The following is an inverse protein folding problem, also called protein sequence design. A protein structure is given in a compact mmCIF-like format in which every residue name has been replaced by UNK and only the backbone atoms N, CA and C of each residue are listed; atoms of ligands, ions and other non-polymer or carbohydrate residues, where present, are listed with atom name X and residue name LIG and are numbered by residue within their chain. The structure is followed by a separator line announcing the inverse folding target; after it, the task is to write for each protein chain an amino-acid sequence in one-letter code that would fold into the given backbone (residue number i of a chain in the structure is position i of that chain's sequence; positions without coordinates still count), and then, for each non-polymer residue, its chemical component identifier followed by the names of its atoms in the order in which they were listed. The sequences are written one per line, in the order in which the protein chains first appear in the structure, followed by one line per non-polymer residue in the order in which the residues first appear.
data_IF_636918713054
#
_entry.id   IF_636918713054
#
_cell.length_a   1.000
_cell.length_b   1.000
_cell.length_c   1.000
_cell.angle_alpha   90.00
_cell.angle_beta   90.00
_cell.angle_gamma   90.00
#
_symmetry.space_group_name_H-M   'P 1'
#
loop_
_entity.id
_entity.type
_entity.pdbx_description
1 polymer ?
#
# COMPACT_ATOMS: atom_id res chain seq x y z
N UNK A 1 58.87 -33.82 -63.34
CA UNK A 1 60.16 -32.78 -64.04
C UNK A 1 58.64 -31.26 -64.43
N UNK A 2 59.00 -30.69 -63.63
CA UNK A 2 60.08 -29.40 -63.37
C UNK A 2 59.86 -28.18 -63.22
N UNK A 3 60.19 -27.90 -61.95
CA UNK A 3 60.88 -26.54 -61.14
C UNK A 3 59.84 -25.26 -62.14
N UNK A 4 59.31 -24.38 -61.13
CA UNK A 4 58.44 -23.42 -60.92
C UNK A 4 58.20 -23.18 -59.50
N UNK A 5 58.58 -23.79 -58.79
CA UNK A 5 58.75 -23.19 -56.99
C UNK A 5 59.97 -22.59 -57.07
N UNK A 6 60.05 -21.26 -57.30
CA UNK A 6 60.90 -20.09 -56.52
C UNK A 6 60.51 -18.53 -56.86
N UNK A 7 60.57 -17.83 -55.56
CA UNK A 7 60.31 -16.55 -55.72
C UNK A 7 59.49 -15.92 -55.49
N UNK A 8 59.09 -14.65 -54.88
CA UNK A 8 58.13 -13.56 -54.20
C UNK A 8 57.14 -14.39 -53.01
N UNK A 9 57.34 -14.57 -51.86
CA UNK A 9 56.67 -14.19 -50.93
C UNK A 9 57.71 -14.00 -49.54
N UNK A 10 57.98 -12.69 -49.61
CA UNK A 10 59.12 -12.35 -48.73
C UNK A 10 57.94 -12.55 -47.60
N UNK A 11 58.85 -12.68 -45.91
CA UNK A 11 58.15 -12.39 -44.83
C UNK A 11 57.94 -11.12 -44.34
N UNK A 12 58.25 -10.18 -45.07
CA UNK A 12 58.52 -8.46 -44.92
C UNK A 12 56.72 -8.19 -45.05
N UNK A 13 56.16 -8.80 -45.87
CA UNK A 13 54.87 -8.15 -46.43
C UNK A 13 53.85 -8.58 -45.58
N UNK A 14 53.89 -9.69 -44.46
CA UNK A 14 52.71 -9.37 -43.47
C UNK A 14 52.74 -9.29 -42.50
N UNK A 15 53.75 -8.56 -42.14
CA UNK A 15 53.97 -8.10 -40.61
C UNK A 15 54.09 -6.53 -40.80
N UNK A 16 53.75 -5.82 -41.99
CA UNK A 16 53.32 -3.90 -42.10
C UNK A 16 52.04 -4.21 -42.33
N UNK A 17 50.95 -5.50 -43.04
CA UNK A 17 49.63 -5.32 -42.53
C UNK A 17 48.69 -5.51 -41.41
N UNK A 18 49.76 -6.44 -40.46
CA UNK A 18 48.82 -6.81 -38.97
C UNK A 18 49.51 -5.17 -38.17
N UNK A 19 50.85 -4.32 -38.76
CA UNK A 19 50.75 -3.38 -37.79
C UNK A 19 50.41 -1.81 -37.94
N UNK A 20 49.62 -2.52 -39.14
CA UNK A 20 48.94 -0.94 -39.28
C UNK A 20 47.13 -0.91 -38.70
N UNK A 21 47.22 -2.61 -38.64
CA UNK A 21 45.48 -2.61 -37.91
C UNK A 21 45.46 -3.00 -36.27
N UNK A 22 46.50 -2.07 -35.81
CA UNK A 22 46.26 -1.90 -34.29
C UNK A 22 46.63 -0.85 -34.16
N UNK A 23 47.01 0.15 -34.78
CA UNK A 23 46.98 1.83 -34.55
C UNK A 23 46.06 2.53 -34.57
N UNK A 24 44.66 2.03 -34.55
CA UNK A 24 43.52 3.18 -35.00
C UNK A 24 42.46 2.29 -33.72
N UNK A 25 42.86 1.85 -32.22
CA UNK A 25 42.08 1.58 -31.24
C UNK A 25 42.43 2.35 -30.36
N UNK A 26 42.84 3.83 -30.03
CA UNK A 26 42.65 4.98 -28.81
C UNK A 26 41.55 5.19 -28.77
N UNK A 27 40.98 3.83 -28.28
CA UNK A 27 39.54 3.80 -27.38
C UNK A 27 39.41 5.50 -26.36
N UNK A 28 38.99 6.34 -27.12
CA UNK A 28 38.61 7.04 -25.81
C UNK A 28 37.06 5.93 -24.92
N UNK A 29 37.44 5.92 -23.82
CA UNK A 29 36.32 5.17 -23.25
C UNK A 29 35.02 6.11 -22.96
N UNK A 30 34.17 6.10 -24.18
CA UNK A 30 32.82 6.64 -23.58
C UNK A 30 32.29 6.66 -22.22
N UNK A 31 31.95 7.99 -21.81
CA UNK A 31 31.24 8.05 -20.17
C UNK A 31 30.38 7.18 -20.38
N UNK A 32 29.84 5.94 -19.42
CA UNK A 32 28.57 5.29 -19.10
C UNK A 32 27.92 5.78 -17.96
N UNK A 33 26.52 6.64 -18.50
CA UNK A 33 25.19 7.48 -17.68
C UNK A 33 24.78 6.14 -16.82
N UNK A 34 24.70 5.17 -17.43
CA UNK A 34 23.69 4.56 -16.75
C UNK A 34 24.39 3.79 -15.35
N UNK A 35 25.77 3.62 -15.63
CA UNK A 35 26.64 2.65 -15.17
C UNK A 35 26.67 4.14 -14.09
N UNK A 36 26.91 5.18 -14.28
CA UNK A 36 27.03 7.01 -13.55
C UNK A 36 25.66 6.72 -12.60
N UNK A 37 24.04 6.88 -12.92
CA UNK A 37 23.02 6.71 -12.64
C UNK A 37 23.15 5.70 -11.17
N UNK A 38 23.89 4.17 -11.35
CA UNK A 38 23.56 3.82 -10.44
C UNK A 38 24.52 3.97 -8.97
N UNK A 39 25.85 4.26 -9.51
CA UNK A 39 26.80 4.72 -8.75
C UNK A 39 26.64 6.05 -8.09
N UNK A 40 25.87 7.17 -8.41
CA UNK A 40 25.69 7.49 -7.89
C UNK A 40 24.30 7.64 -6.59
N UNK A 41 23.43 6.95 -7.15
CA UNK A 41 22.13 6.33 -6.08
C UNK A 41 23.07 5.48 -5.39
N UNK A 42 23.70 4.79 -5.15
CA UNK A 42 24.63 4.05 -4.41
C UNK A 42 25.32 4.75 -3.21
N UNK A 43 25.99 5.79 -3.86
CA UNK A 43 26.99 6.62 -2.81
C UNK A 43 26.90 8.07 -2.64
N UNK A 44 26.53 8.51 -3.44
CA UNK A 44 25.94 10.25 -3.47
C UNK A 44 24.67 10.62 -3.60
N UNK A 45 23.27 10.56 -3.86
CA UNK A 45 22.05 10.90 -3.70
C UNK A 45 21.69 10.95 -2.18
N UNK A 46 22.03 10.30 -1.30
CA UNK A 46 21.89 10.10 -0.04
C UNK A 46 22.00 12.00 0.71
N UNK A 47 23.37 12.23 -0.09
CA UNK A 47 23.80 13.43 0.41
C UNK A 47 23.50 14.71 -0.49
N UNK A 48 23.44 13.97 -1.59
CA UNK A 48 23.22 15.56 -3.04
C UNK A 48 22.39 15.04 -3.62
N UNK A 49 21.80 16.10 -3.88
CA UNK A 49 20.58 16.27 -5.10
C UNK A 49 21.06 17.03 -6.37
N UNK A 50 20.90 16.38 -7.78
CA UNK A 50 20.86 17.65 -8.97
C UNK A 50 20.62 18.56 -9.28
N UNK A 51 19.96 19.43 -8.75
CA UNK A 51 19.34 20.76 -8.99
C UNK A 51 19.12 21.21 -7.67
N UNK A 52 19.28 20.46 -6.25
CA UNK A 52 18.78 21.75 -4.85
C UNK A 52 19.66 20.88 -3.75
N UNK A 53 19.77 21.81 -3.47
CA UNK A 53 20.87 21.73 -1.93
C UNK A 53 20.41 20.68 -1.09
N UNK A 54 20.88 19.87 -0.45
CA UNK A 54 20.76 18.61 0.59
C UNK A 54 21.63 19.01 1.97
N UNK A 55 22.46 17.74 2.43
CA UNK A 55 23.25 17.97 2.56
C UNK A 55 24.92 18.35 2.20
N UNK A 56 24.91 17.94 0.86
CA UNK A 56 25.97 18.81 0.53
C UNK A 56 25.41 19.90 -1.05
N UNK A 57 26.05 20.16 -1.74
CA UNK A 57 26.05 21.22 -2.97
C UNK A 57 25.01 20.48 -3.83
N UNK A 58 24.32 21.25 -4.69
CA UNK A 58 23.59 21.11 -6.18
C UNK A 58 25.11 20.29 -6.92
N UNK A 59 24.37 18.61 -7.46
CA UNK A 59 25.67 18.65 -7.94
C UNK A 59 26.18 18.68 -9.56
N UNK A 60 24.64 19.57 -10.37
CA UNK A 60 24.27 19.34 -11.55
C UNK A 60 25.39 20.63 -12.25
N UNK A 61 26.20 20.34 -12.93
CA UNK A 61 27.32 21.34 -13.56
C UNK A 61 28.54 21.43 -12.54
N UNK A 62 28.86 20.36 -11.59
CA UNK A 62 29.67 20.60 -10.79
C UNK A 62 31.16 20.86 -11.15
N UNK A 63 30.95 19.60 -12.47
CA UNK A 63 32.24 19.03 -13.57
C UNK A 63 32.57 20.26 -14.08
N UNK A 64 31.87 21.85 -14.57
CA UNK A 64 32.31 22.83 -15.50
C UNK A 64 32.68 24.21 -14.23
N UNK A 65 32.59 23.77 -12.85
CA UNK A 65 33.09 24.58 -11.69
C UNK A 65 34.18 24.19 -11.39
N UNK A 66 35.04 22.99 -11.32
CA UNK A 66 36.03 22.52 -10.48
C UNK A 66 36.97 21.69 -11.83
N UNK A 67 38.21 21.79 -11.42
CA UNK A 67 38.79 20.86 -12.46
C UNK A 67 38.84 19.25 -11.94
N UNK A 68 38.72 18.47 -13.00
CA UNK A 68 38.44 17.51 -12.99
C UNK A 68 39.37 16.47 -12.39
N UNK A 69 40.81 16.59 -11.99
CA UNK A 69 41.87 16.38 -11.50
C UNK A 69 41.66 16.45 -9.69
N UNK A 70 40.94 17.84 -9.33
CA UNK A 70 40.73 18.19 -8.00
C UNK A 70 39.15 17.90 -7.54
N UNK A 71 38.35 17.28 -8.40
CA UNK A 71 37.13 16.48 -8.12
C UNK A 71 37.56 15.18 -8.05
N UNK A 72 38.42 14.04 -8.50
CA UNK A 72 39.16 13.18 -8.21
C UNK A 72 39.95 12.57 -6.54
N UNK A 73 40.31 14.56 -6.46
CA UNK A 73 41.07 14.16 -5.05
C UNK A 73 40.25 14.25 -4.13
N UNK A 74 39.49 14.86 -4.21
CA UNK A 74 38.14 15.91 -3.53
C UNK A 74 37.09 14.45 -3.17
N UNK A 75 36.74 13.68 -3.91
CA UNK A 75 35.60 12.39 -4.22
C UNK A 75 36.65 11.22 -2.81
N UNK A 76 37.67 11.17 -3.08
CA UNK A 76 38.39 10.02 -2.72
C UNK A 76 38.83 10.68 -1.46
N UNK A 77 39.01 11.45 -1.50
CA UNK A 77 39.32 11.70 0.31
C UNK A 77 39.49 13.63 0.68
N UNK A 78 38.23 14.38 0.78
CA UNK A 78 37.94 15.94 0.79
C UNK A 78 39.19 15.95 2.15
N UNK A 79 38.69 14.86 3.26
CA UNK A 79 39.20 15.42 4.72
C UNK A 79 40.70 15.58 4.63
N UNK A 80 41.46 14.76 3.83
CA UNK A 80 42.91 14.93 3.24
C UNK A 80 43.32 16.67 2.69
N UNK A 81 42.39 16.66 2.02
CA UNK A 81 42.76 18.34 1.01
C UNK A 81 42.59 19.26 2.19
N UNK A 82 41.20 19.13 2.89
CA UNK A 82 41.21 20.31 4.35
C UNK A 82 42.14 20.14 4.92
N UNK A 83 42.74 19.00 5.58
CA UNK A 83 43.76 18.91 6.02
C UNK A 83 44.85 19.73 5.43
N UNK A 84 45.53 19.59 4.39
CA UNK A 84 46.72 19.62 3.34
C UNK A 84 46.16 21.57 3.14
N UNK A 85 45.19 22.26 3.61
CA UNK A 85 45.51 23.87 3.36
C UNK A 85 44.87 24.20 2.37
N UNK A 86 44.23 23.30 1.47
CA UNK A 86 43.74 23.48 0.45
C UNK A 86 42.38 24.41 0.34
N UNK A 87 42.56 25.88 -0.34
CA UNK A 87 41.59 26.82 0.08
C UNK A 87 40.35 26.48 -0.41
N UNK A 88 40.26 25.98 -1.74
CA UNK A 88 38.81 25.71 -2.28
C UNK A 88 38.17 24.65 -1.07
N UNK A 89 39.02 23.98 -0.76
CA UNK A 89 38.57 22.56 0.26
C UNK A 89 37.72 23.42 1.32
N UNK A 90 38.30 23.67 2.18
CA UNK A 90 38.25 24.51 3.51
C UNK A 90 36.66 25.87 3.43
N UNK A 91 36.84 26.62 1.88
CA UNK A 91 35.63 26.97 2.05
C UNK A 91 34.38 26.50 1.70
N UNK A 92 34.58 25.09 0.75
CA UNK A 92 33.23 24.57 1.00
C UNK A 92 32.81 23.61 2.55
N UNK A 93 33.99 23.50 2.83
CA UNK A 93 33.97 23.00 4.24
C UNK A 93 32.98 23.36 5.38
N UNK A 94 33.32 24.91 5.11
CA UNK A 94 32.57 26.37 6.27
C UNK A 94 31.52 26.23 5.90
N UNK A 95 31.09 26.53 4.32
CA UNK A 95 29.99 26.76 3.84
C UNK A 95 28.51 26.04 4.22
N UNK A 96 29.21 24.76 4.16
CA UNK A 96 28.05 23.50 4.77
C UNK A 96 28.55 22.76 5.49
N UNK A 97 28.52 23.78 6.90
CA UNK A 97 28.67 23.72 8.37
C UNK A 97 29.14 22.71 9.06
N UNK A 98 30.51 22.65 8.76
CA UNK A 98 31.67 21.53 8.88
C UNK A 98 31.10 20.26 8.38
N UNK A 99 30.13 20.11 7.67
CA UNK A 99 29.78 18.27 7.63
C UNK A 99 30.71 17.60 6.58
N UNK A 100 32.24 16.99 7.08
CA UNK A 100 32.67 16.08 6.21
C UNK A 100 32.28 15.31 5.44
N UNK A 101 32.53 15.24 4.32
CA UNK A 101 31.94 14.46 3.29
C UNK A 101 32.64 12.95 3.04
N UNK A 102 32.44 11.69 3.28
CA UNK A 102 32.32 10.42 3.46
C UNK A 102 33.94 10.11 2.34
N UNK A 103 34.63 9.65 2.34
CA UNK A 103 35.91 9.05 1.54
C UNK A 103 35.40 8.18 0.94
N UNK A 104 35.43 8.11 -0.55
CA UNK A 104 35.50 7.13 -1.67
C UNK A 104 36.78 6.65 -2.19
N UNK A 105 37.67 6.10 -1.65
CA UNK A 105 38.70 5.85 -1.91
C UNK A 105 38.96 4.41 -3.03
N UNK A 106 37.96 3.74 -2.87
CA UNK A 106 37.18 2.40 -3.44
C UNK A 106 37.04 3.05 -5.48
N UNK A 107 36.73 4.22 -4.86
CA UNK A 107 35.91 4.48 -6.44
C UNK A 107 37.11 5.10 -7.54
N UNK A 108 36.83 4.00 -8.75
CA UNK A 108 37.88 4.47 -10.03
C UNK A 108 37.91 5.91 -10.42
N UNK A 109 39.10 6.22 -11.16
CA UNK A 109 38.44 7.64 -11.91
C UNK A 109 37.39 7.68 -12.93
N UNK A 110 37.49 6.36 -13.81
CA UNK A 110 35.95 6.12 -14.46
C UNK A 110 34.96 5.97 -14.05
N UNK A 111 35.44 5.58 -12.66
CA UNK A 111 33.65 5.41 -11.92
C UNK A 111 33.23 6.89 -11.53
N UNK A 112 34.05 7.67 -11.05
CA UNK A 112 33.87 9.19 -11.21
C UNK A 112 33.35 9.96 -12.28
N UNK A 113 34.24 9.56 -13.25
CA UNK A 113 33.74 10.14 -14.56
C UNK A 113 32.52 9.37 -15.05
N UNK A 114 32.12 8.97 -14.58
CA UNK A 114 30.62 8.26 -15.28
C UNK A 114 29.93 9.37 -13.89
N UNK A 115 29.97 9.00 -13.07
CA UNK A 115 29.40 9.92 -11.81
C UNK A 115 28.90 11.23 -12.51
N UNK A 116 30.31 11.70 -12.55
CA UNK A 116 30.24 13.15 -13.22
C UNK A 116 29.33 13.63 -14.67
N UNK A 117 29.56 12.70 -15.11
CA UNK A 117 28.84 12.50 -16.27
C UNK A 117 27.35 12.71 -16.19
N UNK A 118 26.60 11.66 -15.39
CA UNK A 118 25.14 11.23 -15.12
C UNK A 118 24.42 12.89 -14.47
N UNK A 119 25.68 13.56 -13.27
CA UNK A 119 25.30 14.62 -12.55
C UNK A 119 24.73 16.06 -13.68
N UNK A 120 25.88 15.87 -14.65
CA UNK A 120 25.39 16.95 -15.88
C UNK A 120 24.51 16.70 -16.76
N UNK A 121 24.20 15.52 -16.96
CA UNK A 121 22.98 14.62 -18.05
C UNK A 121 22.01 15.34 -17.82
N UNK A 122 21.12 15.62 -18.84
CA UNK A 122 19.87 16.56 -19.21
C UNK A 122 19.21 15.54 -19.92
N UNK A 123 18.39 14.71 -19.21
CA UNK A 123 17.02 13.68 -20.51
C UNK A 123 16.87 14.29 -21.16
N UNK A 124 16.41 13.89 -21.78
CA UNK A 124 15.34 14.27 -23.57
C UNK A 124 14.17 13.21 -22.50
N UNK A 125 13.18 14.17 -22.70
CA UNK A 125 11.99 13.44 -22.13
C UNK A 125 11.51 12.17 -22.08
N UNK A 126 11.88 10.99 -21.72
CA UNK A 126 11.29 9.61 -22.25
C UNK A 126 10.00 9.32 -22.28
N UNK A 127 9.81 9.30 -23.67
CA UNK A 127 8.60 8.42 -24.31
C UNK A 127 7.70 7.73 -23.40
N UNK A 128 6.30 7.36 -22.80
CA UNK A 128 6.47 6.24 -22.19
C UNK A 128 5.97 5.09 -23.02
N UNK A 129 6.57 4.21 -22.71
CA UNK A 129 6.24 2.89 -23.97
C UNK A 129 5.53 1.87 -22.86
N UNK A 130 3.49 2.11 -23.54
CA UNK A 130 2.91 1.46 -22.81
C UNK A 130 3.19 0.20 -23.21
N UNK A 131 3.29 -0.69 -22.62
CA UNK A 131 3.22 -2.29 -21.96
C UNK A 131 1.53 -2.17 -21.65
N UNK A 132 0.54 -3.12 -22.45
CA UNK A 132 -0.54 -3.17 -21.54
C UNK A 132 -0.49 -4.27 -21.12
N UNK A 133 -0.82 -4.63 -19.48
CA UNK A 133 -1.12 -5.93 -19.66
C UNK A 133 -2.43 -5.79 -18.65
N UNK A 134 -3.49 -6.13 -19.31
CA UNK A 134 -4.52 -6.17 -18.13
C UNK A 134 -4.44 -7.41 -17.45
N UNK A 135 -4.45 -6.28 -16.52
CA UNK A 135 -4.95 -7.23 -15.09
C UNK A 135 -6.51 -6.93 -14.69
N UNK A 136 -7.73 -8.06 -14.54
CA UNK A 136 -8.91 -7.56 -14.51
C UNK A 136 -9.26 -7.50 -12.98
N UNK A 137 -10.41 -6.77 -12.47
CA UNK A 137 -10.69 -6.41 -11.30
C UNK A 137 -11.69 -7.93 -10.72
N UNK A 138 -11.53 -8.56 -9.71
CA UNK A 138 -12.19 -9.36 -8.99
C UNK A 138 -13.30 -8.62 -8.53
N UNK A 139 -14.33 -8.34 -8.68
CA UNK A 139 -15.56 -8.05 -8.04
C UNK A 139 -16.49 -9.47 -8.24
N UNK A 140 -17.02 -9.99 -6.72
CA UNK A 140 -17.50 -11.36 -6.41
C UNK A 140 -18.44 -11.61 -8.27
N UNK A 141 -18.16 -12.38 -8.73
CA UNK A 141 -18.68 -12.97 -9.71
C UNK A 141 -19.99 -14.14 -9.51
N UNK A 142 -21.04 -14.04 -9.77
CA UNK A 142 -21.90 -14.84 -9.45
C UNK A 142 -21.82 -16.45 -10.17
N UNK A 143 -21.24 -17.61 -9.48
CA UNK A 143 -20.77 -18.35 -9.50
C UNK A 143 -21.29 -19.19 -11.20
N UNK A 144 -20.38 -19.27 -12.08
CA UNK A 144 -20.95 -19.50 -13.30
C UNK A 144 -22.01 -20.86 -13.38
N UNK A 145 -21.86 -21.79 -12.11
CA UNK A 145 -22.87 -22.95 -11.90
C UNK A 145 -23.99 -22.28 -11.92
N UNK A 146 -24.13 -21.02 -11.06
CA UNK A 146 -25.59 -21.17 -11.15
C UNK A 146 -26.51 -20.22 -12.01
N UNK A 147 -25.41 -19.47 -12.76
CA UNK A 147 -26.26 -19.04 -14.53
C UNK A 147 -26.75 -20.28 -15.58
N UNK A 148 -25.78 -21.24 -15.19
CA UNK A 148 -25.97 -22.53 -16.07
C UNK A 148 -27.12 -23.44 -15.55
N UNK A 149 -27.23 -23.45 -14.52
CA UNK A 149 -27.92 -23.67 -13.63
C UNK A 149 -29.43 -23.28 -14.21
N UNK A 150 -29.73 -22.04 -14.01
CA UNK A 150 -30.35 -20.85 -13.92
C UNK A 150 -30.86 -21.17 -15.42
N UNK A 151 -29.73 -21.14 -16.69
CA UNK A 151 -30.76 -20.88 -18.00
C UNK A 151 -31.24 -22.67 -18.56
N UNK A 152 -30.93 -23.74 -18.00
CA UNK A 152 -31.21 -24.98 -18.11
C UNK A 152 -32.23 -25.12 -17.45
N UNK A 153 -32.69 -24.05 -16.12
CA UNK A 153 -33.96 -24.53 -15.48
C UNK A 153 -35.06 -23.51 -17.04
N UNK A 154 -34.70 -22.57 -17.50
CA UNK A 154 -35.50 -21.61 -18.34
C UNK A 154 -35.70 -22.71 -19.57
N UNK A 155 -34.80 -23.01 -19.80
CA UNK A 155 -35.36 -24.03 -21.12
C UNK A 155 -36.27 -25.14 -21.31
N UNK A 156 -36.15 -25.82 -19.66
CA UNK A 156 -36.78 -26.99 -19.44
C UNK A 156 -38.47 -26.22 -19.09
N UNK A 157 -38.29 -25.32 -18.64
CA UNK A 157 -39.95 -23.96 -18.62
C UNK A 157 -40.03 -24.03 -19.99
N UNK A 158 -39.38 -23.11 -20.91
CA UNK A 158 -39.94 -22.91 -21.89
C UNK A 158 -40.63 -24.30 -22.87
N UNK A 159 -40.01 -25.57 -22.75
CA UNK A 159 -40.13 -27.07 -23.30
C UNK A 159 -41.41 -27.24 -23.02
N UNK A 160 -41.36 -26.86 -21.46
CA UNK A 160 -43.19 -27.16 -20.97
C UNK A 160 -43.65 -26.84 -20.85
N UNK A 161 -43.91 -25.29 -21.09
CA UNK A 161 -44.96 -24.66 -21.64
C UNK A 161 -44.89 -24.73 -23.19
N UNK A 162 -44.61 -25.09 -24.23
CA UNK A 162 -44.06 -25.56 -25.43
C UNK A 162 -45.58 -26.40 -25.81
N UNK A 163 -44.91 -27.78 -25.02
CA UNK A 163 -45.64 -28.76 -24.86
C UNK A 163 -46.71 -28.90 -24.44
N UNK A 164 -47.22 -28.07 -23.27
CA UNK A 164 -48.52 -27.55 -22.82
C UNK A 164 -49.18 -27.31 -23.65
N UNK A 165 -49.34 -26.16 -24.62
CA UNK A 165 -49.95 -25.65 -25.94
C UNK A 165 -50.13 -26.14 -26.94
N UNK A 166 -48.65 -27.06 -27.22
CA UNK A 166 -49.06 -27.63 -28.46
C UNK A 166 -50.29 -29.04 -28.17
N UNK A 167 -50.05 -29.36 -26.89
CA UNK A 167 -51.38 -30.44 -26.34
C UNK A 167 -52.46 -30.08 -26.32
N UNK A 168 -52.55 -28.80 -25.98
CA UNK A 168 -53.90 -27.81 -25.73
C UNK A 168 -54.51 -27.53 -26.90
N UNK A 169 -53.62 -27.28 -27.78
CA UNK A 169 -54.00 -26.64 -29.28
C UNK A 169 -54.62 -27.95 -30.10
N UNK A 170 -54.36 -29.31 -29.80
CA UNK A 170 -54.26 -30.46 -30.39
C UNK A 170 -55.44 -31.08 -29.67
N UNK A 171 -56.01 -31.37 -28.29
CA UNK A 171 -57.11 -31.38 -27.70
C UNK A 171 -58.30 -30.48 -28.54
N UNK A 172 -57.85 -29.72 -28.38
CA UNK A 172 -59.01 -28.62 -28.75
C UNK A 172 -59.13 -28.86 -30.04
N UNK A 173 -58.22 -28.43 -31.04
CA UNK A 173 -58.77 -29.00 -32.77
C UNK A 173 -59.05 -30.43 -33.24
N UNK A 174 -59.06 -31.90 -31.92
CA UNK A 174 -59.56 -32.95 -32.28
C UNK A 174 -60.99 -33.12 -31.22
N UNK A 175 -61.62 -32.26 -30.63
CA UNK A 175 -62.36 -31.69 -30.06
C UNK A 175 -63.72 -31.08 -30.94
N UNK A 176 -62.96 -30.00 -31.65
CA UNK A 176 -63.51 -29.52 -32.63
C UNK A 176 -64.28 -30.41 -34.20
N UNK A 177 -63.07 -31.48 -34.78
CA UNK A 177 -63.50 -32.05 -35.10
C UNK A 177 -64.39 -33.50 -34.84
N UNK A 178 -64.04 -33.69 -34.00
CA UNK A 178 -65.69 -34.67 -33.51
C UNK A 178 -66.49 -34.56 -33.53
N UNK A 179 -67.16 -32.72 -33.27
CA UNK A 179 -68.56 -32.00 -33.24
C UNK A 179 -68.96 -31.62 -31.65
N UNK A 180 -67.64 -31.39 -30.62
CA UNK A 180 -68.14 -30.62 -29.56
C UNK A 180 -67.77 -29.47 -29.51
N UNK A 181 -68.79 -28.41 -29.74
CA UNK A 181 -68.85 -27.20 -29.90
C UNK A 181 -68.13 -27.27 -28.20
N UNK A 182 -67.00 -26.90 -27.84
CA UNK A 182 -66.33 -26.09 -26.97
C UNK A 182 -67.07 -24.59 -26.92
N UNK A 183 -68.19 -23.92 -26.03
CA UNK A 183 -68.56 -22.98 -25.50
C UNK A 183 -67.39 -22.30 -24.44
N UNK A 184 -66.65 -21.30 -25.69
CA UNK A 184 -65.56 -20.47 -24.79
C UNK A 184 -66.27 -19.83 -24.22
N UNK A 185 -66.24 -20.17 -22.18
CA UNK A 185 -66.93 -18.57 -22.18
C UNK A 185 -66.13 -17.53 -21.78
N UNK A 186 -66.76 -16.27 -22.47
CA UNK A 186 -66.50 -15.09 -23.06
C UNK A 186 -64.76 -14.63 -21.50
N UNK A 187 -64.15 -14.81 -22.32
CA UNK A 187 -62.76 -14.95 -21.03
C UNK A 187 -62.40 -13.40 -20.92
N UNK A 188 -63.23 -13.28 -19.71
CA UNK A 188 -62.59 -11.77 -19.12
C UNK A 188 -60.96 -12.20 -18.93
N UNK A 189 -59.87 -11.21 -19.51
CA UNK A 189 -58.57 -11.30 -19.28
C UNK A 189 -58.36 -12.04 -17.82
N UNK A 190 -57.75 -12.92 -17.84
CA UNK A 190 -57.17 -13.38 -16.14
C UNK A 190 -56.53 -12.70 -15.74
N UNK A 191 -56.98 -11.76 -14.97
CA UNK A 191 -55.93 -10.79 -14.38
C UNK A 191 -56.01 -11.46 -13.02
N UNK A 192 -54.56 -12.31 -13.28
CA UNK A 192 -53.45 -12.84 -12.15
C UNK A 192 -53.53 -11.89 -10.29
N UNK A 193 -53.89 -10.91 -10.84
CA UNK A 193 -54.40 -9.68 -9.79
C UNK A 193 -55.83 -10.02 -8.78
N UNK A 194 -56.39 -10.43 -9.79
CA UNK A 194 -58.11 -10.61 -9.47
C UNK A 194 -57.92 -12.41 -8.45
N UNK A 195 -57.01 -12.88 -9.67
CA UNK A 195 -56.68 -14.42 -9.57
C UNK A 195 -55.95 -14.59 -7.77
N UNK A 196 -54.97 -13.54 -7.30
CA UNK A 196 -54.14 -13.72 -6.32
C UNK A 196 -55.24 -13.13 -5.20
N UNK A 197 -56.36 -11.97 -5.24
CA UNK A 197 -56.77 -11.46 -4.28
C UNK A 197 -57.79 -12.18 -3.90
N UNK A 198 -58.59 -13.36 -5.12
CA UNK A 198 -59.42 -13.98 -4.61
C UNK A 198 -59.12 -15.67 -3.54
N UNK A 199 -57.70 -15.68 -3.84
CA UNK A 199 -57.12 -16.81 -2.76
C UNK A 199 -56.79 -16.58 -1.68
N UNK A 200 -57.61 -16.22 -0.68
CA UNK A 200 -57.00 -16.30 0.74
C UNK A 200 -55.90 -16.53 1.43
N UNK A 201 -55.17 -17.57 0.94
CA UNK A 201 -53.81 -18.58 1.65
C UNK A 201 -52.59 -17.98 0.48
N UNK A 202 -53.02 -17.02 -0.67
CA UNK A 202 -51.83 -16.43 -1.38
C UNK A 202 -51.74 -14.89 -0.57
N UNK A 203 -53.03 -14.60 -0.52
CA UNK A 203 -53.10 -12.93 0.46
C UNK A 203 -52.36 -13.17 1.92
N UNK A 204 -52.85 -14.50 2.81
CA UNK A 204 -52.39 -14.33 3.75
C UNK A 204 -50.70 -14.61 4.02
N UNK A 205 -50.62 -15.46 3.01
CA UNK A 205 -48.85 -16.15 2.79
C UNK A 205 -48.49 -14.55 2.38
N UNK A 206 -48.60 -14.19 1.69
CA UNK A 206 -47.95 -12.22 0.93
C UNK A 206 -48.00 -11.57 2.33
N UNK A 207 -48.65 -11.62 2.90
CA UNK A 207 -48.87 -10.49 4.35
C UNK A 207 -47.93 -11.18 5.28
N UNK A 208 -47.75 -12.70 5.20
CA UNK A 208 -46.87 -13.21 6.58
C UNK A 208 -45.35 -12.62 5.77
N UNK A 209 -45.11 -12.89 4.57
CA UNK A 209 -44.20 -12.92 3.98
C UNK A 209 -43.37 -11.05 4.21
N UNK A 210 -44.49 -10.34 3.92
CA UNK A 210 -44.05 -8.35 4.00
C UNK A 210 -43.74 -8.31 5.43
N UNK A 211 -44.83 -9.21 6.35
CA UNK A 211 -44.21 -9.02 7.63
C UNK A 211 -42.77 -9.05 8.35
N UNK A 212 -43.12 -10.61 8.21
CA UNK A 212 -41.67 -11.06 8.06
C UNK A 212 -39.93 -10.19 7.32
N UNK A 213 -40.50 -9.96 6.29
CA UNK A 213 -38.92 -9.16 5.56
C UNK A 213 -39.35 -7.89 6.06
N UNK A 214 -40.47 -7.28 6.67
CA UNK A 214 -40.17 -5.60 7.16
C UNK A 214 -39.73 -5.87 8.61
N UNK A 215 -39.79 -7.16 9.08
CA UNK A 215 -39.37 -7.36 10.27
C UNK A 215 -37.80 -7.81 10.05
N UNK A 216 -37.17 -8.25 9.63
CA UNK A 216 -35.98 -8.23 9.23
C UNK A 216 -35.21 -7.30 8.49
N UNK A 217 -35.58 -6.58 7.76
CA UNK A 217 -34.86 -5.30 7.16
C UNK A 217 -34.81 -4.05 8.58
N UNK A 218 -35.76 -3.83 9.02
CA UNK A 218 -36.16 -3.04 10.09
C UNK A 218 -35.19 -3.70 11.65
N UNK A 219 -35.12 -5.05 11.73
CA UNK A 219 -34.06 -5.25 12.58
C UNK A 219 -32.85 -5.16 12.37
N UNK A 220 -32.20 -6.00 10.46
CA UNK A 220 -31.76 -5.32 10.53
C UNK A 220 -30.40 -4.12 10.57
N UNK A 221 -31.56 -2.87 10.03
CA UNK A 221 -31.04 -1.54 10.15
C UNK A 221 -30.50 -1.33 11.50
N UNK A 222 -31.32 -1.65 12.39
CA UNK A 222 -31.20 -1.41 13.96
C UNK A 222 -29.97 -1.93 14.18
N UNK A 223 -30.00 -2.77 14.10
CA UNK A 223 -28.47 -3.47 14.57
C UNK A 223 -27.18 -3.01 13.75
N UNK A 224 -27.45 -2.16 13.28
CA UNK A 224 -26.37 -1.28 12.30
C UNK A 224 -25.97 -0.05 13.06
N UNK A 225 -27.01 0.52 13.51
CA UNK A 225 -26.84 1.88 14.23
C UNK A 225 -25.84 1.89 15.45
N UNK A 226 -25.11 2.47 15.40
CA UNK A 226 -23.31 2.74 16.34
C UNK A 226 -22.49 2.11 15.65
N UNK A 227 -22.92 1.70 14.21
CA UNK A 227 -21.03 0.92 14.08
C UNK A 227 -20.67 1.80 12.44
N UNK A 228 -19.59 2.36 12.65
CA UNK A 228 -18.88 3.05 12.10
C UNK A 228 -17.86 2.39 11.06
N UNK A 229 -17.97 1.34 11.31
CA UNK A 229 -17.34 0.13 9.86
C UNK A 229 -16.84 1.04 8.50
N UNK A 230 -15.97 1.21 8.16
CA UNK A 230 -15.55 2.21 6.54
C UNK A 230 -15.43 3.52 6.89
N UNK A 231 -15.77 4.06 8.16
CA UNK A 231 -16.04 5.12 8.59
C UNK A 231 -14.10 6.07 7.81
N UNK A 232 -14.00 6.87 7.19
CA UNK A 232 -13.14 7.23 6.09
C UNK A 232 -13.22 8.65 5.88
N UNK A 233 -12.46 9.35 6.45
CA UNK A 233 -12.41 10.96 6.89
C UNK A 233 -11.42 11.30 5.68
N UNK A 234 -11.64 12.60 5.18
CA UNK A 234 -10.34 13.43 4.41
C UNK A 234 -9.73 14.20 5.51
N UNK A 235 -8.07 13.56 5.68
CA UNK A 235 -7.40 14.20 6.78
C UNK A 235 -7.02 15.19 6.04
N UNK A 236 -6.37 16.33 7.10
CA UNK A 236 -5.58 17.68 6.50
C UNK A 236 -4.73 17.44 5.75
N UNK A 237 -3.58 16.46 5.82
CA UNK A 237 -2.47 16.04 5.29
C UNK A 237 -2.68 14.50 4.51
N UNK A 238 -2.88 14.38 3.37
CA UNK A 238 -2.96 12.80 2.74
C UNK A 238 -1.60 11.91 3.60
N UNK A 239 -2.05 11.34 4.38
CA UNK A 239 -0.73 10.46 4.60
C UNK A 239 -0.95 8.78 4.58
N UNK A 240 -0.46 8.27 3.78
CA UNK A 240 -0.36 7.00 3.53
C UNK A 240 0.17 5.85 4.71
N UNK A 241 -0.19 5.04 4.95
CA UNK A 241 0.23 3.65 5.93
C UNK A 241 1.04 2.97 4.72
N UNK A 242 0.05 2.82 3.52
CA UNK A 242 1.06 1.69 2.40
C UNK A 242 2.09 2.36 2.05
N UNK A 243 2.75 3.70 1.98
CA UNK A 243 4.00 3.97 1.67
C UNK A 243 4.86 3.60 2.99
N UNK A 244 4.79 3.99 4.25
CA UNK A 244 5.57 3.78 5.22
C UNK A 244 5.25 2.73 5.86
N UNK A 245 4.28 1.89 5.97
CA UNK A 245 4.31 0.67 6.89
C UNK A 245 4.60 -0.48 5.82
N UNK A 246 4.04 -0.18 4.72
CA UNK A 246 3.59 -1.16 3.37
C UNK A 246 4.83 -1.26 2.46
N UNK A 247 5.17 -0.03 1.56
CA UNK A 247 6.25 -0.12 0.59
C UNK A 247 8.16 -0.04 1.41
N UNK A 248 8.08 1.05 2.45
CA UNK A 248 9.48 1.17 3.97
C UNK A 248 9.61 0.56 4.95
N UNK A 249 8.79 -0.66 4.99
CA UNK A 249 7.98 -1.92 5.85
C UNK A 249 8.78 -0.97 7.36
N UNK A 250 8.11 0.20 7.60
CA UNK A 250 8.42 1.03 8.83
C UNK A 250 7.72 0.03 10.38
N UNK A 251 7.93 -0.02 10.99
CA UNK A 251 7.28 -0.60 12.21
C UNK A 251 6.48 0.20 12.71
N UNK A 252 5.35 -0.53 12.96
CA UNK A 252 4.37 0.15 13.38
C UNK A 252 4.23 1.20 14.73
N UNK A 253 5.19 0.39 16.09
CA UNK A 253 5.44 1.16 17.37
C UNK A 253 6.58 1.73 16.88
N UNK A 254 7.34 2.84 15.41
CA UNK A 254 8.32 3.44 15.43
C UNK A 254 7.80 4.52 15.61
N UNK A 255 5.77 5.07 15.13
CA UNK A 255 5.48 5.92 15.13
C UNK A 255 4.17 6.12 16.15
N UNK A 256 3.79 4.87 16.63
CA UNK A 256 2.97 4.80 17.58
C UNK A 256 3.40 3.82 18.60
N UNK A 257 3.99 4.78 19.17
CA UNK A 257 5.38 4.67 20.52
C UNK A 257 4.53 4.33 21.81
N UNK A 258 3.90 4.75 22.10
CA UNK A 258 2.89 5.08 23.28
C UNK A 258 2.04 3.64 23.57
N UNK A 259 1.48 2.69 21.65
CA UNK A 259 0.80 1.86 22.15
C UNK A 259 1.47 0.42 23.40
N UNK A 260 2.64 0.54 23.59
CA UNK A 260 3.98 -0.26 24.20
C UNK A 260 3.47 -0.36 25.83
N UNK A 261 2.99 1.32 25.98
CA UNK A 261 2.95 1.32 27.86
C UNK A 261 1.94 2.47 28.46
N UNK A 262 1.33 2.93 28.00
CA UNK A 262 0.25 3.63 27.74
C UNK A 262 -1.34 2.99 27.03
N UNK A 263 -2.28 3.61 27.89
CA UNK A 263 -3.81 3.10 27.79
C UNK A 263 -4.31 3.71 26.18
N UNK A 264 -3.56 5.02 25.96
CA UNK A 264 -3.66 5.30 24.64
C UNK A 264 -2.80 5.60 23.21
N UNK A 265 -2.45 4.72 22.49
CA UNK A 265 -1.60 4.57 21.45
C UNK A 265 -2.30 6.00 20.39
N UNK A 266 -1.32 6.84 21.06
CA UNK A 266 -1.48 8.63 20.27
C UNK A 266 -0.89 8.12 19.10
N UNK A 267 -1.11 10.00 18.67
CA UNK A 267 -1.09 9.86 16.80
C UNK A 267 0.50 10.79 17.43
N UNK A 268 1.37 10.35 16.48
CA UNK A 268 2.71 10.95 16.43
C UNK A 268 3.11 12.12 16.21
N UNK A 269 3.95 13.03 17.12
CA UNK A 269 4.30 14.39 16.99
C UNK A 269 4.91 14.57 15.71
N UNK A 270 4.46 15.94 14.81
CA UNK A 270 5.41 16.15 14.51
C UNK A 270 6.56 15.93 13.80
N UNK A 271 7.73 15.92 15.48
CA UNK A 271 9.00 16.19 15.09
C UNK A 271 9.68 14.62 14.51
N UNK A 272 8.73 13.26 14.94
CA UNK A 272 9.02 11.88 14.43
C UNK A 272 8.78 11.95 12.93
N UNK A 273 7.27 13.19 11.99
CA UNK A 273 7.93 12.91 10.96
C UNK A 273 9.03 13.88 10.31
N UNK A 274 9.72 14.57 11.41
CA UNK A 274 10.94 15.33 10.57
C UNK A 274 12.25 14.84 10.90
N UNK A 275 12.16 13.51 11.34
CA UNK A 275 13.46 12.86 11.55
C UNK A 275 14.10 12.33 10.36
N UNK A 276 13.05 11.94 9.55
CA UNK A 276 13.54 11.78 8.00
C UNK A 276 13.05 12.46 7.15
N UNK A 277 11.65 13.56 7.32
CA UNK A 277 11.22 14.31 6.23
C UNK A 277 12.38 15.50 6.50
N UNK A 278 13.38 15.96 7.38
CA UNK A 278 14.46 16.75 6.75
C UNK A 278 15.34 16.45 5.65
N UNK A 279 15.65 15.37 5.01
CA UNK A 279 16.16 15.21 4.44
C UNK A 279 15.42 14.30 3.12
N UNK A 280 13.98 13.96 3.32
CA UNK A 280 13.15 13.57 2.07
C UNK A 280 11.95 14.68 1.95
N UNK A 281 12.40 15.52 1.01
CA UNK A 281 11.78 16.71 0.66
C UNK A 281 11.14 16.74 -0.86
N UNK A 282 11.05 15.36 -1.48
CA UNK A 282 10.29 14.95 -2.46
C UNK A 282 9.67 13.59 -2.41
N UNK A 283 9.03 12.82 -3.09
CA UNK A 283 8.19 11.83 -3.36
C UNK A 283 8.94 11.30 -4.15
N UNK A 284 9.58 10.05 -3.93
CA UNK A 284 10.19 9.00 -4.97
C UNK A 284 10.16 7.60 -5.60
N UNK A 285 9.01 7.44 -4.67
CA UNK A 285 8.09 5.90 -5.12
C UNK A 285 7.26 6.17 -6.05
N UNK A 286 6.33 4.92 -6.25
CA UNK A 286 5.62 4.37 -6.97
C UNK A 286 4.64 5.41 -6.93
N UNK A 287 4.08 5.88 -8.56
CA UNK A 287 2.96 6.57 -8.71
C UNK A 287 1.35 5.89 -9.24
N UNK A 288 0.82 5.97 -8.83
CA UNK A 288 -0.87 5.44 -9.08
C UNK A 288 -1.72 6.84 -9.75
N UNK A 289 -1.63 6.61 -10.79
CA UNK A 289 -2.11 7.98 -12.19
C UNK A 289 -3.47 7.49 -12.06
N UNK A 290 -3.96 6.43 -11.92
CA UNK A 290 -5.23 6.17 -11.79
C UNK A 290 -6.22 6.77 -10.67
N UNK A 291 -6.00 7.07 -9.61
CA UNK A 291 -6.33 7.19 -8.62
C UNK A 291 -5.67 9.15 -8.61
N UNK A 292 -4.98 9.47 -9.09
CA UNK A 292 -4.16 10.56 -9.33
C UNK A 292 -3.06 10.89 -8.16
N UNK A 293 -2.77 10.13 -7.71
CA UNK A 293 -1.37 10.24 -6.66
C UNK A 293 -0.18 10.11 -7.73
N UNK A 294 0.18 11.39 -7.97
CA UNK A 294 1.46 11.19 -8.55
C UNK A 294 2.44 11.78 -8.00
N UNK A 295 3.84 11.92 -7.80
CA UNK A 295 5.29 12.67 -7.18
C UNK A 295 4.82 13.53 -7.01
N UNK A 296 3.95 14.63 -7.89
CA UNK A 296 3.69 16.15 -7.35
C UNK A 296 2.74 16.12 -6.48
N UNK A 297 2.09 15.24 -6.43
CA UNK A 297 1.07 15.24 -5.27
C UNK A 297 1.18 15.00 -3.61
N UNK A 298 2.06 14.05 -3.57
CA UNK A 298 3.03 13.08 -2.80
C UNK A 298 3.80 14.28 -2.05
N UNK A 299 4.61 15.14 -2.92
CA UNK A 299 5.57 16.13 -2.97
C UNK A 299 4.97 17.52 -2.24
N UNK A 300 3.73 18.00 -2.76
CA UNK A 300 2.36 19.05 -2.30
C UNK A 300 2.18 18.36 -0.75
N UNK A 301 2.45 17.27 -0.25
CA UNK A 301 1.65 17.18 0.77
C UNK A 301 2.51 17.37 2.02
N UNK A 302 4.04 16.67 1.33
CA UNK A 302 5.30 17.04 2.12
C UNK A 302 5.23 18.68 2.82
N UNK A 303 5.52 19.39 1.89
CA UNK A 303 5.18 20.62 1.84
C UNK A 303 4.30 21.43 3.10
N UNK A 304 2.91 20.60 3.50
CA UNK A 304 2.53 21.13 3.95
C UNK A 304 2.52 20.29 5.30
N UNK A 305 3.56 18.96 5.72
CA UNK A 305 4.11 19.38 7.10
C UNK A 305 5.02 20.28 7.46
N UNK A 306 5.64 20.42 6.50
CA UNK A 306 7.05 21.77 6.46
C UNK A 306 6.43 22.77 7.08
N UNK A 307 5.31 23.42 6.28
CA UNK A 307 4.30 24.47 7.23
C UNK A 307 4.26 24.37 8.34
N UNK A 308 3.37 23.00 8.36
CA UNK A 308 2.82 23.03 9.76
C UNK A 308 4.28 22.95 11.17
N UNK A 309 5.40 22.81 10.66
CA UNK A 309 6.42 22.71 11.62
C UNK A 309 7.24 23.84 11.38
N UNK A 310 7.22 24.92 10.83
CA UNK A 310 7.80 25.63 10.19
C UNK A 310 9.05 25.31 9.50
N UNK A 311 9.19 24.70 8.96
CA UNK A 311 10.57 24.28 8.44
C UNK A 311 10.65 24.83 6.61
N UNK A 312 12.14 25.92 7.02
CA UNK A 312 12.39 26.30 5.30
C UNK A 312 13.35 25.11 4.89
N UNK A 313 12.60 24.84 3.49
CA UNK A 313 13.76 24.02 2.80
C UNK A 313 14.99 24.56 2.16
N UNK A 314 14.61 26.14 1.74
CA UNK A 314 16.12 26.85 1.35
C UNK A 314 17.51 26.99 2.52
N UNK A 315 16.79 27.08 3.54
CA UNK A 315 17.90 27.76 4.66
C UNK A 315 17.97 26.15 5.17
N UNK A 316 17.16 24.92 5.45
CA UNK A 316 17.23 24.08 5.79
C UNK A 316 17.30 24.39 7.50
N UNK A 317 16.29 25.24 8.33
CA UNK A 317 16.68 25.31 9.42
C UNK A 317 14.74 25.72 9.91
N UNK A 318 14.46 26.15 10.98
CA UNK A 318 13.09 25.87 11.48
C UNK A 318 12.87 27.11 12.01
N UNK A 319 12.26 28.27 10.95
CA UNK A 319 11.55 29.32 11.44
C UNK A 319 11.19 29.57 12.44
N UNK A 320 10.01 28.52 13.21
CA UNK A 320 10.03 28.97 14.90
C UNK A 320 8.23 29.29 14.78
N UNK A 321 7.64 29.60 13.73
CA UNK A 321 6.48 29.31 13.23
C UNK A 321 6.23 27.94 13.00
N UNK A 322 5.05 27.48 13.67
CA UNK A 322 4.89 26.46 14.11
C UNK A 322 2.62 26.22 14.16
N UNK A 323 1.92 24.83 13.51
CA UNK A 323 0.52 25.13 13.33
C UNK A 323 0.24 23.70 13.30
N UNK A 324 -0.35 23.23 14.74
CA UNK A 324 -0.59 21.77 14.64
C UNK A 324 -1.86 21.06 14.03
N UNK A 325 -1.36 19.86 13.67
CA UNK A 325 -2.08 19.64 12.28
C UNK A 325 -3.18 18.80 13.53
N UNK A 326 -4.40 19.30 12.86
CA UNK A 326 -5.49 19.13 13.41
C UNK A 326 -6.06 17.52 12.80
N UNK A 327 -5.81 16.63 13.08
CA UNK A 327 -6.21 15.35 12.31
C UNK A 327 -7.16 15.03 13.08
N UNK A 328 -8.13 14.05 11.81
CA UNK A 328 -9.40 13.39 12.82
C UNK A 328 -9.26 11.98 13.14
N UNK A 329 -9.96 12.28 14.33
CA UNK A 329 -9.31 10.29 15.11
C UNK A 329 -10.85 9.50 14.25
N UNK A 330 -10.38 8.36 13.49
CA UNK A 330 -11.34 7.26 13.43
C UNK A 330 -11.68 6.74 14.22
N UNK A 331 -10.57 5.85 15.12
CA UNK A 331 -11.32 4.90 15.78
C UNK A 331 -11.61 5.54 17.53
N UNK A 332 -13.13 6.09 17.80
CA UNK A 332 -13.47 6.43 18.86
C UNK A 332 -13.93 5.02 19.57
N UNK A 333 -14.03 5.30 20.87
CA UNK A 333 -15.19 4.62 22.15
C UNK A 333 -15.57 5.40 22.70
N UNK A 334 -17.27 5.26 23.56
CA UNK A 334 -17.69 6.42 24.34
C UNK A 334 -16.21 6.26 25.62
N UNK A 335 -16.69 7.78 26.40
CA UNK A 335 -15.72 7.61 27.46
C UNK A 335 -15.99 6.80 28.67
N UNK A 336 -17.08 6.37 28.79
CA UNK A 336 -17.14 5.39 30.01
C UNK A 336 -16.57 3.73 29.32
N UNK A 337 -16.10 3.74 28.40
CA UNK A 337 -15.59 2.52 28.23
C UNK A 337 -13.96 2.88 28.62
N UNK A 338 -13.28 1.88 29.36
CA UNK A 338 -11.85 2.39 29.62
C UNK A 338 -10.86 1.08 28.44
N UNK A 339 -10.41 1.32 27.66
CA UNK A 339 -9.50 0.57 26.75
C UNK A 339 -8.04 0.82 27.03
N UNK A 340 -7.37 -0.06 27.22
CA UNK A 340 -5.49 0.16 27.30
C UNK A 340 -4.95 -0.53 26.31
N UNK A 341 -4.12 -0.09 25.80
CA UNK A 341 -3.83 -0.46 24.64
C UNK A 341 -2.06 -1.29 24.97
N UNK A 342 -1.58 -1.23 25.83
CA UNK A 342 -0.12 -1.43 26.53
C UNK A 342 -0.93 -3.14 27.13
N UNK A 343 -1.87 -2.93 27.71
CA UNK A 343 -2.30 -4.56 27.98
C UNK A 343 -2.77 -5.70 26.85
N UNK A 344 -2.79 -4.71 25.60
CA UNK A 344 -3.34 -5.54 24.48
C UNK A 344 -1.86 -6.08 23.30
N UNK A 345 -1.64 -4.90 23.53
CA UNK A 345 0.23 -5.31 22.68
C UNK A 345 1.08 -6.05 23.61
N UNK A 346 1.35 -5.11 24.51
CA UNK A 346 2.78 -5.44 25.31
C UNK A 346 2.34 -6.71 26.24
N UNK A 347 1.71 -7.21 26.83
CA UNK A 347 1.09 -8.58 27.91
C UNK A 347 0.43 -9.69 27.17
N UNK A 348 -0.87 -9.27 26.39
CA UNK A 348 -1.20 -9.92 25.17
C UNK A 348 -0.72 -10.40 23.97
N UNK A 349 0.36 -9.36 23.81
CA UNK A 349 0.94 -9.81 22.76
C UNK A 349 0.16 -10.02 21.39
N UNK A 350 -0.81 -9.22 21.14
CA UNK A 350 -2.09 -8.83 20.06
C UNK A 350 -1.29 -8.40 18.33
N UNK A 351 -1.48 -8.83 17.51
CA UNK A 351 -1.42 -8.25 16.47
C UNK A 351 -2.18 -6.74 16.28
N UNK A 352 -1.67 -5.89 15.64
CA UNK A 352 -1.81 -4.77 15.33
C UNK A 352 -3.39 -4.93 14.18
N UNK A 353 -2.68 -6.06 13.19
CA UNK A 353 -3.72 -5.99 12.69
C UNK A 353 -5.07 -6.80 12.91
N UNK A 354 -4.78 -7.75 13.38
CA UNK A 354 -6.06 -8.39 14.27
C UNK A 354 -7.33 -7.62 14.68
N UNK A 355 -7.17 -5.84 15.22
CA UNK A 355 -8.42 -4.78 15.44
C UNK A 355 -8.09 -3.68 14.27
N UNK A 356 -6.77 -3.85 14.12
CA UNK A 356 -6.86 -2.44 13.00
C UNK A 356 -7.20 -2.73 10.96
N UNK A 357 -7.19 -3.94 11.14
CA UNK A 357 -6.89 -4.83 9.49
C UNK A 357 -5.26 -4.68 8.87
N UNK A 358 -5.52 -4.87 7.87
CA UNK A 358 -4.02 -4.99 6.87
C UNK A 358 -3.84 -3.29 6.83
N UNK A 359 -3.23 -2.55 7.69
CA UNK A 359 -3.39 -0.82 7.55
C UNK A 359 -1.87 -0.47 7.00
N UNK A 360 -1.46 -1.55 6.81
CA UNK A 360 0.32 -1.91 5.60
C UNK A 360 0.07 -1.87 4.36
N UNK A 361 -1.88 -2.14 3.95
CA UNK A 361 -2.04 -2.06 2.51
C UNK A 361 -2.89 -0.71 2.47
N UNK A 362 -3.30 0.07 3.47
CA UNK A 362 -4.38 1.15 3.63
C UNK A 362 -3.37 2.53 3.00
N UNK A 363 -4.05 2.98 1.52
CA UNK A 363 -3.72 4.24 1.29
C UNK A 363 -4.40 5.46 2.09
N UNK A 364 -5.81 5.02 2.33
CA UNK A 364 -6.38 5.87 3.47
C UNK A 364 -6.62 5.34 4.52
N UNK A 365 -6.37 5.93 6.01
CA UNK A 365 -6.89 4.81 7.14
C UNK A 365 -8.43 4.82 7.11
N UNK A 366 -9.33 3.89 7.41
CA UNK A 366 -10.35 3.50 7.43
C UNK A 366 -10.58 2.43 8.55
N UNK A 367 -11.86 2.65 9.55
CA UNK A 367 -12.08 1.85 10.56
C UNK A 367 -12.51 0.30 9.90
N UNK A 368 -11.77 -0.63 10.11
CA UNK A 368 -11.55 -1.91 9.82
C UNK A 368 -12.98 -2.56 10.43
N UNK A 369 -12.92 -2.54 11.70
CA UNK A 369 -13.47 -3.45 13.07
C UNK A 369 -14.57 -2.97 13.45
N UNK A 370 -15.64 -3.15 13.97
CA UNK A 370 -16.85 -2.33 14.58
C UNK A 370 -16.49 -1.79 15.69
N UNK A 371 -15.45 -2.58 16.37
CA UNK A 371 -15.06 -2.35 18.16
C UNK A 371 -16.57 -1.96 18.28
N UNK A 372 -17.60 -2.85 18.43
CA UNK A 372 -18.69 -3.31 19.22
C UNK A 372 -18.37 -4.17 20.19
N UNK A 373 -19.24 -3.76 21.54
CA UNK A 373 -19.31 -4.46 22.76
C UNK A 373 -19.46 -6.13 22.80
N UNK A 374 -20.01 -6.22 21.64
CA UNK A 374 -20.11 -8.16 21.41
C UNK A 374 -18.68 -8.51 20.80
N UNK A 375 -17.98 -7.73 19.97
CA UNK A 375 -16.88 -7.73 19.17
C UNK A 375 -15.58 -8.32 20.17
N UNK A 376 -15.50 -6.72 21.24
CA UNK A 376 -14.96 -6.85 22.22
C UNK A 376 -15.11 -8.46 23.12
N UNK A 377 -16.41 -8.79 23.63
CA UNK A 377 -16.60 -9.51 24.30
C UNK A 377 -16.22 -11.41 23.50
N UNK A 378 -16.60 -11.46 22.46
CA UNK A 378 -16.18 -12.17 21.66
C UNK A 378 -14.83 -13.14 21.20
N UNK A 379 -14.34 -11.80 20.88
CA UNK A 379 -12.48 -11.87 21.60
C UNK A 379 -12.29 -12.12 22.73
N UNK A 380 -12.62 -11.83 23.86
CA UNK A 380 -11.98 -12.40 24.70
C UNK A 380 -13.08 -13.56 25.48
N UNK A 381 -13.91 -13.84 25.35
CA UNK A 381 -14.37 -15.50 24.94
C UNK A 381 -13.42 -16.69 24.43
N UNK A 382 -12.65 -16.55 23.11
CA UNK A 382 -11.94 -17.14 22.26
C UNK A 382 -10.76 -17.33 22.44
N UNK A 383 -10.01 -15.82 22.77
CA UNK A 383 -8.58 -15.54 23.24
C UNK A 383 -8.15 -16.36 24.44
N UNK A 384 -6.48 -17.15 24.34
CA UNK A 384 -6.17 -17.70 25.36
C UNK A 384 -5.01 -16.66 25.95
N UNK A 385 -5.16 -16.51 27.25
CA UNK A 385 -3.76 -16.09 28.12
C UNK A 385 -2.59 -16.14 27.90
N UNK A 386 -1.68 -15.90 27.47
CA UNK A 386 -0.27 -16.22 27.45
C UNK A 386 0.28 -16.00 28.37
N UNK A 387 0.26 -17.53 29.11
CA UNK A 387 0.64 -17.65 30.47
C UNK A 387 2.42 -17.95 30.63
N UNK A 388 2.58 -18.50 29.72
CA UNK A 388 4.22 -19.62 29.87
C UNK A 388 5.46 -18.62 30.51
N UNK A 389 5.04 -17.30 30.11
CA UNK A 389 6.81 -16.37 30.40
C UNK A 389 6.50 -15.38 31.91
N UNK A 390 5.05 -15.29 32.27
CA UNK A 390 4.42 -14.40 33.44
C UNK A 390 4.60 -14.78 34.75
N UNK A 391 5.27 -14.53 35.44
CA UNK A 391 5.54 -15.42 37.06
C UNK A 391 4.24 -14.61 37.75
N UNK A 392 3.45 -13.49 37.00
CA UNK A 392 2.64 -13.13 37.88
C UNK A 392 0.98 -13.79 37.90
N UNK A 393 1.03 -14.71 36.59
CA UNK A 393 -0.03 -15.72 36.05
C UNK A 393 0.15 -17.26 36.89
N UNK A 394 1.30 -17.20 37.41
CA UNK A 394 1.88 -18.85 37.57
C UNK A 394 0.36 -19.58 38.48
N UNK A 395 0.39 -18.61 39.89
CA UNK A 395 -0.52 -19.31 40.82
C UNK A 395 -1.62 -19.59 40.16
N UNK A 396 -2.36 -18.45 39.41
CA UNK A 396 -3.54 -18.00 39.09
C UNK A 396 -4.16 -19.14 37.98
N UNK A 397 -2.91 -19.38 36.96
CA UNK A 397 -3.32 -20.45 36.02
C UNK A 397 -3.25 -21.82 36.42
N UNK A 398 -2.23 -22.04 38.00
CA UNK A 398 -2.45 -23.68 38.36
C UNK A 398 -4.03 -23.49 38.88
N UNK A 399 -4.01 -22.98 40.30
CA UNK A 399 -5.95 -22.61 40.77
C UNK A 399 -6.80 -22.55 39.73
N UNK A 400 -7.11 -21.78 38.55
CA UNK A 400 -8.06 -21.59 37.36
C UNK A 400 -8.10 -23.09 36.75
N UNK A 401 -7.09 -23.35 36.12
CA UNK A 401 -6.33 -24.73 35.07
C UNK A 401 -7.25 -25.75 36.19
N UNK A 402 -7.10 -26.07 37.17
CA UNK A 402 -7.77 -27.08 38.57
C UNK A 402 -9.08 -27.00 38.50
N UNK A 403 -9.24 -25.86 38.97
CA UNK A 403 -11.17 -25.59 38.53
C UNK A 403 -11.66 -25.58 37.62
N UNK A 404 -11.49 -25.62 36.68
CA UNK A 404 -11.84 -25.50 35.02
C UNK A 404 -11.79 -26.65 33.96
N UNK A 405 -10.49 -27.59 34.37
CA UNK A 405 -10.00 -28.70 33.86
C UNK A 405 -9.34 -28.48 32.07
N UNK A 406 -8.81 -27.21 32.11
CA UNK A 406 -8.22 -26.97 31.64
C UNK A 406 -7.27 -26.41 30.85
N UNK A 407 -6.10 -26.20 30.36
CA UNK A 407 -4.59 -26.67 30.42
C UNK A 407 -4.43 -24.59 29.72
N UNK A 408 -5.35 -24.54 29.31
CA UNK A 408 -5.24 -22.58 28.21
C UNK A 408 -6.78 -22.33 29.18
N UNK A 409 -6.07 -20.91 29.83
CA UNK A 409 -7.24 -20.22 30.07
C UNK A 409 -7.89 -18.98 29.19
N UNK A 410 -8.79 -18.72 28.93
CA UNK A 410 -9.20 -17.71 28.18
C UNK A 410 -9.68 -16.68 29.06
N UNK A 411 -9.57 -15.09 28.26
CA UNK A 411 -9.53 -13.80 28.72
C UNK A 411 -11.00 -13.70 29.50
N UNK A 412 -11.78 -14.83 29.02
CA UNK A 412 -13.05 -14.42 29.98
C UNK A 412 -13.01 -14.79 31.38
N UNK A 413 -12.02 -16.64 31.35
CA UNK A 413 -12.35 -17.17 32.68
C UNK A 413 -11.59 -16.69 33.27
N UNK A 414 -10.66 -15.52 33.14
CA UNK A 414 -9.81 -14.68 34.22
C UNK A 414 -11.01 -13.51 34.62
N UNK A 415 -12.42 -13.51 34.34
CA UNK A 415 -13.26 -12.74 34.50
C UNK A 415 -12.93 -11.59 34.06
N UNK A 416 -12.58 -11.47 32.69
CA UNK A 416 -12.35 -10.24 31.44
C UNK A 416 -13.73 -9.75 30.85
N UNK A 417 -14.97 -10.55 31.81
CA UNK A 417 -16.16 -10.01 30.97
C UNK A 417 -17.07 -9.08 32.05
N UNK A 418 -16.39 -8.86 33.42
CA UNK A 418 -16.93 -8.37 34.36
C UNK A 418 -17.08 -6.63 33.86
N UNK A 419 -18.55 -6.14 34.09
CA UNK A 419 -19.10 -4.61 33.83
C UNK A 419 -17.52 -3.86 34.53
N UNK A 420 -17.64 -3.94 35.81
CA UNK A 420 -16.42 -2.83 36.16
C UNK A 420 -15.07 -3.08 35.63
N UNK A 421 -14.35 -3.87 34.96
CA UNK A 421 -13.13 -3.78 34.42
C UNK A 421 -13.11 -2.75 33.35
N UNK A 422 -14.05 -2.74 32.40
CA UNK A 422 -14.51 -2.16 31.12
C UNK A 422 -15.08 -0.84 31.06
N UNK A 423 -16.22 -0.59 31.95
CA UNK A 423 -17.21 0.69 32.37
C UNK A 423 -17.49 1.65 33.59
N UNK A 424 -15.98 1.45 34.01
CA UNK A 424 -15.97 2.29 35.32
C UNK A 424 -16.70 4.02 35.59
#
# INVERSE_FOLDING_TARGET
MSNLFKSLVSPLALNSFFVLLITLNISAQDVDIAKGKSLYNANCASCHKLNKKLIGPALKGVSAKYDKEWLYAWIKNSAAMIKAGDEQAIAIYEEYNKVAMNAFPQLSNEDIDNILAYTDYVPEPVATSTTVSGAQSSTGEPSLANDIILGLLIVVLLVLVTMLYLVTKTLTSIAEKNGIKIDQPKSEPFSIWKAFIKNQFLIFSSVVLLLLSSAYFAYGYMMQIGVDQGYMPVQPIHYSHKIHSGANQIECQYCHSSARVSKHSGIPSLNVCMNCHENIAEYNGEEDLEKGYTKEFYTNEIKKLYKAVGWNEETQSYTGDTEPVKWVRIHNLPDFVYFNHAQHVSVAGVDCNKCHGPVEEMEILYQYSSLTMGWCIDCHRDSNVKVKDNEYYTKIHEELSKKYGVEELTIAQMGGLECGKCHY
#
